data_IF_775675432047
#
_entry.id   IF_775675432047
#
_cell.length_a   1.000
_cell.length_b   1.000
_cell.length_c   1.000
_cell.angle_alpha   90.00
_cell.angle_beta   90.00
_cell.angle_gamma   90.00
#
_symmetry.space_group_name_H-M   'P 1'
#
loop_
_entity.id
_entity.type
_entity.pdbx_description
1 polymer ?
#
# COMPACT_ATOMS: atom_id res chain seq x y z
N UNK A 1 14.01 11.19 5.85
CA UNK A 1 14.52 10.83 4.54
C UNK A 1 16.23 11.03 4.78
N UNK A 2 16.70 9.48 4.60
CA UNK A 2 18.09 8.78 4.80
C UNK A 2 18.94 9.36 3.31
N UNK A 3 18.42 10.28 2.51
CA UNK A 3 19.07 10.81 1.68
C UNK A 3 19.94 11.90 1.95
N UNK A 4 21.48 12.17 1.78
CA UNK A 4 22.65 12.99 1.59
C UNK A 4 21.91 14.25 0.96
N UNK A 5 22.45 15.88 1.17
CA UNK A 5 21.81 17.20 1.20
C UNK A 5 22.36 16.77 -0.43
N UNK A 6 23.46 16.23 -0.81
CA UNK A 6 24.34 15.73 -2.29
C UNK A 6 23.13 15.30 -3.28
N UNK A 7 22.35 13.94 -2.87
CA UNK A 7 21.45 12.80 -3.36
C UNK A 7 20.14 14.02 -3.53
N UNK A 8 19.94 14.68 -2.60
CA UNK A 8 18.64 15.33 -3.33
C UNK A 8 18.77 16.28 -3.89
N UNK A 9 19.87 17.07 -4.48
CA UNK A 9 20.01 17.42 -6.04
C UNK A 9 20.13 16.74 -7.37
N UNK A 10 20.51 15.27 -6.83
CA UNK A 10 20.58 14.96 -7.82
C UNK A 10 19.40 13.37 -7.80
N UNK A 11 18.02 13.84 -7.16
CA UNK A 11 17.16 12.31 -7.55
C UNK A 11 16.86 11.84 -8.96
N UNK A 12 17.74 11.37 -9.20
CA UNK A 12 17.94 10.19 -10.42
C UNK A 12 17.13 8.97 -10.30
N UNK A 13 16.67 8.62 -8.77
CA UNK A 13 16.01 7.45 -8.05
C UNK A 13 15.84 7.99 -7.27
N UNK A 14 14.23 6.86 -7.28
CA UNK A 14 13.08 7.40 -6.87
C UNK A 14 12.81 8.11 -5.07
N UNK A 15 11.82 8.84 -4.72
CA UNK A 15 11.39 8.85 -3.50
C UNK A 15 10.86 8.04 -2.78
N UNK A 16 10.78 7.26 -1.33
CA UNK A 16 9.87 6.44 -0.86
C UNK A 16 9.99 7.49 0.20
N UNK A 17 8.44 7.45 0.75
CA UNK A 17 7.52 8.46 1.71
C UNK A 17 7.04 7.54 2.15
N UNK A 18 6.60 6.14 2.44
CA UNK A 18 5.95 5.39 3.32
C UNK A 18 6.51 5.08 4.28
N UNK A 19 5.66 4.90 5.50
CA UNK A 19 6.27 4.92 6.72
C UNK A 19 4.98 3.63 6.94
N UNK A 20 5.64 2.46 8.02
CA UNK A 20 4.89 1.61 8.49
C UNK A 20 4.02 1.85 9.40
N UNK A 21 2.85 1.15 9.41
CA UNK A 21 1.63 1.57 10.41
C UNK A 21 0.76 2.87 9.69
N UNK A 22 1.25 3.60 8.51
CA UNK A 22 0.97 4.57 7.89
C UNK A 22 -1.19 3.64 7.77
N UNK A 23 -1.89 5.40 8.09
CA UNK A 23 -3.13 5.28 7.59
C UNK A 23 -3.40 6.33 6.51
N UNK A 24 -4.70 6.34 5.93
CA UNK A 24 -4.75 7.67 5.18
C UNK A 24 -5.62 9.21 6.03
N UNK A 25 -6.36 8.41 7.59
CA UNK A 25 -6.54 9.44 8.31
C UNK A 25 -5.06 9.61 9.37
N UNK A 26 -5.05 10.84 9.57
CA UNK A 26 -4.24 11.52 10.60
C UNK A 26 -4.25 10.88 12.11
N UNK A 27 -5.17 10.74 12.57
CA UNK A 27 -5.18 9.59 13.65
C UNK A 27 -4.62 8.14 13.65
N UNK A 28 -4.53 7.84 12.62
CA UNK A 28 -4.27 6.47 12.53
C UNK A 28 -3.10 5.73 12.31
N UNK A 29 -2.34 4.52 12.97
CA UNK A 29 -1.24 4.35 13.18
C UNK A 29 -0.52 4.87 14.53
N UNK A 30 -1.24 5.34 15.08
CA UNK A 30 -0.81 6.03 16.09
C UNK A 30 -0.66 5.30 17.66
N UNK A 31 -1.81 4.50 17.61
CA UNK A 31 -2.43 3.55 18.44
C UNK A 31 -0.56 2.34 18.28
N UNK A 32 -0.63 2.42 16.99
CA UNK A 32 0.80 0.86 17.07
C UNK A 32 2.06 1.60 16.73
N UNK A 33 2.32 3.03 16.86
CA UNK A 33 3.57 3.76 16.99
C UNK A 33 3.08 5.41 16.94
N UNK A 34 4.02 5.90 17.69
CA UNK A 34 4.07 7.54 18.01
C UNK A 34 3.88 7.99 17.18
N UNK A 35 5.31 7.59 16.20
CA UNK A 35 6.06 8.85 15.27
C UNK A 35 5.46 8.05 13.68
N UNK A 36 4.41 7.47 13.71
CA UNK A 36 3.73 7.56 12.23
C UNK A 36 3.17 8.39 11.50
N UNK A 37 4.23 8.70 9.81
CA UNK A 37 4.11 9.59 9.63
C UNK A 37 2.80 9.15 8.07
N UNK A 38 1.65 10.07 8.40
CA UNK A 38 0.39 9.31 7.78
C UNK A 38 0.60 9.65 6.57
N UNK A 39 -0.87 9.68 5.85
CA UNK A 39 -0.46 10.15 3.45
C UNK A 39 -0.59 11.24 3.81
N UNK A 40 -1.04 11.99 4.58
CA UNK A 40 -1.24 13.78 4.22
C UNK A 40 0.02 14.07 4.84
N UNK A 41 0.74 13.41 5.68
CA UNK A 41 2.15 13.99 6.10
C UNK A 41 3.18 13.80 4.90
N UNK A 42 3.20 12.71 4.35
CA UNK A 42 3.89 12.20 3.53
C UNK A 42 3.60 12.72 1.94
N UNK A 43 2.29 13.14 1.80
CA UNK A 43 2.75 14.19 0.95
C UNK A 43 2.80 16.15 1.07
N UNK A 44 2.67 16.39 2.42
CA UNK A 44 3.34 17.21 2.89
C UNK A 44 5.20 17.64 2.97
N UNK A 45 5.55 15.91 3.01
CA UNK A 45 7.14 15.29 2.98
C UNK A 45 7.22 15.95 1.42
N UNK A 46 6.61 15.58 0.23
CA UNK A 46 6.95 15.51 -0.58
C UNK A 46 6.78 16.89 -1.32
N UNK A 47 5.61 17.66 -0.94
CA UNK A 47 5.23 19.14 -1.31
C UNK A 47 6.48 20.00 -0.49
N UNK A 48 6.90 20.07 0.74
CA UNK A 48 7.62 20.91 1.50
C UNK A 48 9.38 20.58 1.50
N UNK A 49 9.98 19.26 1.00
CA UNK A 49 11.27 18.80 0.87
C UNK A 49 11.45 18.99 -0.59
N UNK A 50 11.25 17.67 -1.10
CA UNK A 50 11.53 16.57 -2.74
C UNK A 50 11.33 18.73 -3.61
N UNK A 51 9.81 18.66 -3.51
CA UNK A 51 9.64 19.90 -4.46
C UNK A 51 10.38 20.89 -3.85
N UNK A 52 10.71 21.33 -2.78
CA UNK A 52 11.85 22.28 -3.06
C UNK A 52 13.22 22.19 -3.38
N UNK A 53 13.83 21.03 -3.08
CA UNK A 53 14.90 20.50 -4.09
C UNK A 53 15.37 20.62 -4.68
N UNK A 54 13.97 19.97 -6.05
CA UNK A 54 13.71 20.21 -7.44
C UNK A 54 13.84 21.47 -7.92
N UNK A 55 12.99 22.58 -7.09
CA UNK A 55 13.12 23.74 -7.86
C UNK A 55 14.33 24.67 -7.90
N UNK A 56 14.79 24.48 -7.14
CA UNK A 56 16.33 24.66 -7.38
C UNK A 56 16.93 24.16 -8.68
N UNK A 57 16.35 23.31 -9.51
CA UNK A 57 17.21 22.48 -10.07
C UNK A 57 16.72 22.76 -11.91
N UNK A 58 15.45 23.62 -11.63
CA UNK A 58 14.79 23.61 -12.64
C UNK A 58 14.57 25.42 -13.03
N UNK A 59 14.94 25.74 -14.00
CA UNK A 59 15.34 26.62 -14.70
C UNK A 59 13.57 27.47 -14.92
N UNK A 60 12.81 26.77 -14.88
CA UNK A 60 11.61 27.36 -14.53
C UNK A 60 10.05 26.24 -13.99
N UNK A 61 9.13 26.70 -13.25
CA UNK A 61 7.98 26.40 -12.83
C UNK A 61 6.88 25.30 -14.04
N UNK A 62 7.55 25.48 -15.00
CA UNK A 62 6.85 24.46 -15.84
C UNK A 62 7.66 24.01 -16.19
N UNK A 63 9.07 23.68 -16.18
CA UNK A 63 9.96 22.54 -16.97
C UNK A 63 10.02 21.62 -15.55
N UNK A 64 9.42 21.72 -14.17
CA UNK A 64 9.25 21.20 -13.04
C UNK A 64 8.36 20.49 -13.30
N UNK A 65 7.45 21.01 -13.42
CA UNK A 65 5.94 20.63 -13.90
C UNK A 65 6.01 19.22 -15.06
N UNK A 66 6.47 19.72 -16.00
CA UNK A 66 6.79 18.76 -17.14
C UNK A 66 7.71 17.53 -16.82
N UNK A 67 8.37 17.68 -15.76
CA UNK A 67 9.68 16.35 -15.09
C UNK A 67 8.45 15.91 -14.68
N UNK A 68 8.04 16.86 -13.67
CA UNK A 68 7.00 15.56 -12.23
C UNK A 68 5.71 14.73 -13.68
N UNK A 69 5.03 15.58 -14.53
CA UNK A 69 4.55 14.75 -15.00
C UNK A 69 4.86 13.40 -15.55
N UNK A 70 6.24 13.25 -15.99
CA UNK A 70 6.69 12.21 -16.58
C UNK A 70 7.11 10.68 -15.23
N UNK A 71 6.80 11.38 -13.80
CA UNK A 71 6.89 10.57 -12.69
C UNK A 71 5.76 9.78 -12.51
N UNK A 72 6.67 8.48 -12.21
CA UNK A 72 5.51 7.62 -11.52
C UNK A 72 5.23 7.51 -9.76
N UNK A 73 3.72 8.16 -9.58
CA UNK A 73 3.50 7.87 -8.39
C UNK A 73 2.67 6.25 -7.48
N UNK A 74 3.75 5.84 -7.11
CA UNK A 74 2.74 4.76 -6.50
C UNK A 74 2.27 4.95 -5.45
N UNK A 75 0.63 4.75 -4.71
CA UNK A 75 0.04 4.62 -3.75
C UNK A 75 -0.36 3.45 -3.35
N UNK A 76 -0.02 2.99 -2.21
CA UNK A 76 -0.61 2.00 -1.76
C UNK A 76 -0.66 2.75 0.16
N UNK A 77 -1.88 2.33 0.70
CA UNK A 77 -2.50 2.81 1.63
C UNK A 77 -3.95 2.03 2.08
N UNK A 78 -4.27 1.98 3.20
CA UNK A 78 -5.65 1.40 3.59
C UNK A 78 -5.62 0.11 4.62
N UNK A 79 -4.44 -0.82 4.44
CA UNK A 79 -4.04 -1.85 5.07
C UNK A 79 -4.66 -1.36 6.91
N UNK A 80 -3.51 -0.40 7.31
CA UNK A 80 -3.80 0.17 8.38
C UNK A 80 -5.23 0.21 9.20
N UNK A 81 -5.56 1.08 8.26
CA UNK A 81 -7.13 1.77 8.40
C UNK A 81 -8.22 0.53 8.27
N UNK A 82 -8.02 -0.48 7.83
CA UNK A 82 -9.27 -1.42 7.86
C UNK A 82 -8.91 -2.63 9.02
N UNK A 83 -7.42 -2.68 9.02
CA UNK A 83 -6.98 -3.94 9.84
C UNK A 83 -6.46 -3.31 10.97
N UNK A 84 -5.42 -3.28 11.77
CA UNK A 84 -5.15 -3.54 13.18
C UNK A 84 -6.02 -2.11 13.56
N UNK A 85 -5.62 -1.06 13.01
CA UNK A 85 -6.06 0.58 13.73
C UNK A 85 -7.53 0.47 13.61
N UNK A 86 -8.44 -0.37 13.04
CA UNK A 86 -9.92 -0.21 12.59
C UNK A 86 -10.20 -1.28 14.01
N UNK A 87 -9.84 -2.23 14.38
CA UNK A 87 -10.38 -3.19 15.13
C UNK A 87 -9.66 -2.64 16.80
N UNK A 88 -8.91 -1.74 17.11
CA UNK A 88 -8.61 -1.66 18.43
C UNK A 88 -9.32 -0.05 18.46
N UNK A 89 -9.08 0.76 17.58
CA UNK A 89 -9.67 2.34 18.16
C UNK A 89 -10.81 2.36 16.70
N UNK A 90 -10.98 2.08 15.52
CA UNK A 90 -12.30 2.66 14.85
C UNK A 90 -13.31 2.21 14.98
N UNK A 91 -13.51 0.56 15.47
CA UNK A 91 -14.88 -0.06 15.60
C UNK A 91 -15.76 0.88 16.56
N UNK A 92 -14.96 1.26 17.63
CA UNK A 92 -15.85 1.79 18.96
C UNK A 92 -16.49 3.46 18.07
N UNK A 93 -15.80 4.21 16.85
CA UNK A 93 -16.11 5.60 16.70
C UNK A 93 -16.96 5.01 15.65
N UNK A 94 -17.16 4.12 14.39
CA UNK A 94 -17.19 4.42 12.97
C UNK A 94 -18.01 3.23 13.05
N UNK A 95 -19.35 3.01 12.31
CA UNK A 95 -19.48 1.97 11.12
C UNK A 95 -18.61 1.93 10.32
N UNK A 96 -18.36 0.58 9.77
CA UNK A 96 -17.92 0.01 8.61
C UNK A 96 -17.96 1.44 7.22
N UNK A 97 -19.38 1.24 6.98
CA UNK A 97 -19.68 1.65 5.56
C UNK A 97 -19.06 3.43 6.19
N UNK A 98 -19.28 4.03 6.98
CA UNK A 98 -19.28 5.22 7.17
C UNK A 98 -17.76 5.48 6.81
N UNK A 99 -16.87 4.44 8.09
CA UNK A 99 -15.79 5.19 7.73
C UNK A 99 -14.76 4.13 7.03
N UNK A 100 -15.13 3.39 5.90
CA UNK A 100 -14.93 3.63 4.46
C UNK A 100 -14.87 4.17 3.28
N UNK A 101 -16.10 5.12 3.37
CA UNK A 101 -16.62 6.37 2.62
C UNK A 101 -15.51 7.56 2.78
N UNK A 102 -15.36 7.66 4.49
CA UNK A 102 -14.25 8.83 4.71
C UNK A 102 -12.56 8.29 4.11
N UNK A 103 -12.58 7.24 4.23
CA UNK A 103 -10.77 7.07 3.53
C UNK A 103 -10.91 7.09 2.55
N UNK A 104 -12.00 6.70 1.12
CA UNK A 104 -12.22 7.38 -0.10
C UNK A 104 -12.11 8.52 -0.01
N UNK A 105 -12.75 8.98 0.93
CA UNK A 105 -12.37 10.42 0.52
C UNK A 105 -11.53 11.03 0.81
N UNK A 106 -10.51 11.17 1.94
CA UNK A 106 -9.20 11.11 2.06
C UNK A 106 -7.96 10.92 1.26
N UNK A 107 -8.44 9.43 0.69
CA UNK A 107 -7.78 9.53 -0.43
C UNK A 107 -8.01 9.98 -1.47
N UNK A 108 -8.79 10.30 -2.15
CA UNK A 108 -9.34 11.16 -3.21
C UNK A 108 -8.88 12.54 -2.76
N UNK A 109 -8.51 13.59 -1.86
CA UNK A 109 -8.40 14.96 -1.45
C UNK A 109 -6.56 15.03 -1.53
N UNK A 110 -5.64 14.06 -0.63
CA UNK A 110 -4.49 13.53 -1.44
C UNK A 110 -4.18 13.40 -3.04
N UNK A 111 -4.70 12.48 -3.41
CA UNK A 111 -4.76 12.77 -4.88
C UNK A 111 -4.59 13.51 -5.38
N UNK A 112 -5.45 14.87 -5.58
CA UNK A 112 -5.86 15.94 -6.21
C UNK A 112 -4.84 16.52 -5.40
N UNK A 113 -4.33 16.76 -3.70
CA UNK A 113 -3.25 17.50 -3.78
C UNK A 113 -1.63 17.38 -4.64
N UNK A 114 -1.74 15.62 -4.62
CA UNK A 114 -0.01 15.19 -5.64
C UNK A 114 -0.74 15.99 -7.08
N UNK A 115 -1.91 15.76 -7.89
CA UNK A 115 -2.01 16.25 -9.01
C UNK A 115 -1.74 17.67 -9.38
N UNK A 116 -1.92 18.68 -8.15
CA UNK A 116 -1.80 20.16 -7.89
C UNK A 116 -0.46 20.54 -7.97
N UNK A 117 0.69 19.38 -7.47
CA UNK A 117 1.66 19.54 -7.58
C UNK A 117 2.26 20.07 -8.54
N UNK A 118 1.74 18.64 -9.72
CA UNK A 118 2.46 18.23 -11.32
C UNK A 118 2.29 16.66 -11.40
N UNK A 119 1.82 16.03 -10.52
CA UNK A 119 1.44 14.39 -10.78
C UNK A 119 0.86 14.54 -12.03
N UNK A 120 0.66 13.34 -12.58
CA UNK A 120 0.28 13.34 -13.86
C UNK A 120 -0.07 11.66 -13.78
N UNK A 121 1.21 10.58 -13.23
CA UNK A 121 0.56 9.65 -13.72
C UNK A 121 0.55 8.75 -11.83
N UNK A 122 -0.38 7.89 -12.16
CA UNK A 122 -1.02 7.27 -10.56
C UNK A 122 -1.30 5.99 -10.85
N UNK A 123 -0.11 4.99 -9.98
CA UNK A 123 -0.46 3.84 -9.42
C UNK A 123 -0.65 3.50 -7.98
N UNK A 124 -2.63 3.26 -8.21
CA UNK A 124 -3.18 3.71 -6.94
C UNK A 124 -3.43 1.42 -6.68
N UNK A 125 -2.92 0.99 -5.76
CA UNK A 125 -3.43 -0.52 -5.80
C UNK A 125 -4.45 -0.70 -4.21
N UNK A 126 -5.28 -1.37 -4.21
CA UNK A 126 -6.03 -2.04 -2.99
C UNK A 126 -5.64 -2.89 -2.40
N UNK A 127 -6.48 -2.62 -1.25
CA UNK A 127 -5.62 -3.70 -0.07
C UNK A 127 -5.78 -5.07 -0.53
N UNK A 128 -4.52 -6.20 0.47
CA UNK A 128 -4.48 -7.14 0.34
C UNK A 128 -5.51 -8.44 1.32
N UNK A 129 -5.93 -9.25 0.85
CA UNK A 129 -7.03 -10.02 2.25
C UNK A 129 -6.93 -9.84 3.57
N UNK A 130 -6.53 -9.00 4.55
CA UNK A 130 -6.36 -9.39 5.87
C UNK A 130 -6.31 -9.88 6.33
N UNK A 131 -7.61 -10.72 6.29
CA UNK A 131 -8.64 -11.57 6.96
C UNK A 131 -7.83 -12.80 6.71
N UNK A 132 -6.93 -13.35 5.96
CA UNK A 132 -6.09 -14.59 6.43
C UNK A 132 -4.37 -14.26 6.41
N UNK A 133 -4.27 -12.85 7.08
CA UNK A 133 -2.80 -12.58 7.48
C UNK A 133 -2.38 -13.87 8.62
N UNK A 134 -1.50 -14.32 9.20
CA UNK A 134 -1.21 -15.56 10.49
C UNK A 134 -1.72 -14.54 11.53
N UNK A 135 -1.47 -13.02 11.91
CA UNK A 135 -2.04 -12.77 13.17
C UNK A 135 -3.47 -12.73 13.32
N UNK A 136 -4.41 -12.50 11.94
CA UNK A 136 -5.75 -12.60 12.39
C UNK A 136 -5.85 -14.37 12.31
N UNK A 137 -5.84 -14.61 11.55
CA UNK A 137 -6.14 -16.56 11.99
C UNK A 137 -6.32 -17.39 13.34
N UNK A 138 -4.91 -16.75 13.48
CA UNK A 138 -4.27 -16.86 14.80
C UNK A 138 -5.26 -16.64 16.35
N UNK A 139 -5.90 -15.33 16.41
CA UNK A 139 -6.32 -14.79 17.43
C UNK A 139 -7.91 -14.44 17.27
N UNK A 140 -8.46 -14.89 16.09
CA UNK A 140 -9.77 -15.23 15.64
C UNK A 140 -10.49 -16.67 15.64
N UNK A 141 -11.53 -16.79 16.25
CA UNK A 141 -11.45 -18.39 16.36
C UNK A 141 -12.94 -17.99 14.92
N UNK A 142 -12.17 -18.90 13.78
CA UNK A 142 -13.12 -19.28 12.34
C UNK A 142 -13.35 -20.72 12.10
N UNK A 143 -13.83 -20.68 10.78
CA UNK A 143 -14.41 -21.99 10.37
C UNK A 143 -13.69 -22.30 8.89
N UNK A 144 -12.70 -21.61 8.46
CA UNK A 144 -12.13 -21.43 7.20
C UNK A 144 -10.51 -21.32 7.13
N UNK A 145 -10.16 -20.82 5.74
CA UNK A 145 -8.80 -20.28 6.04
C UNK A 145 -8.81 -19.03 5.74
N UNK A 146 -9.18 -17.81 6.22
CA UNK A 146 -9.44 -16.76 6.76
C UNK A 146 -10.65 -16.72 7.22
N UNK A 147 -10.41 -15.25 8.47
CA UNK A 147 -11.45 -14.58 9.13
C UNK A 147 -12.35 -13.82 7.60
N UNK A 148 -13.29 -13.98 7.33
CA UNK A 148 -14.12 -13.52 6.12
C UNK A 148 -14.59 -11.99 6.80
N UNK A 149 -15.11 -11.73 7.85
CA UNK A 149 -15.49 -10.36 8.19
C UNK A 149 -14.40 -9.21 8.22
N UNK A 150 -13.47 -9.77 8.20
CA UNK A 150 -12.30 -8.63 8.03
C UNK A 150 -11.91 -8.50 6.47
N UNK A 151 -12.02 -9.28 5.82
CA UNK A 151 -11.74 -9.52 4.08
C UNK A 151 -13.12 -8.77 3.94
N UNK A 152 -14.77 -9.02 4.19
CA UNK A 152 -15.60 -8.29 3.69
C UNK A 152 -15.47 -6.78 4.03
N UNK A 153 -14.69 -6.62 5.17
CA UNK A 153 -14.17 -4.98 5.74
C UNK A 153 -13.72 -4.40 4.24
N UNK A 154 -12.17 -5.52 3.76
CA UNK A 154 -11.90 -4.87 2.87
C UNK A 154 -12.12 -4.84 1.60
N UNK A 155 -13.12 -6.05 1.24
CA UNK A 155 -13.80 -5.44 0.31
C UNK A 155 -14.48 -4.00 -0.04
N UNK A 156 -15.09 -4.17 0.84
CA UNK A 156 -16.07 -2.58 0.77
C UNK A 156 -14.78 -1.34 0.44
N UNK A 157 -13.70 -1.40 0.52
CA UNK A 157 -13.09 -0.58 0.32
C UNK A 157 -12.35 -0.58 -1.05
N UNK A 158 -12.32 -1.88 -1.36
CA UNK A 158 -11.85 -2.26 -2.61
C UNK A 158 -12.36 -1.87 -3.87
N UNK A 159 -13.91 -2.17 -3.36
CA UNK A 159 -14.72 -2.35 -4.73
C UNK A 159 -15.26 -0.52 -5.09
N UNK A 160 -14.77 0.23 -4.07
CA UNK A 160 -15.14 1.76 -4.13
C UNK A 160 -13.86 2.21 -4.74
N UNK A 161 -12.59 1.62 -4.72
CA UNK A 161 -11.61 2.69 -5.05
C UNK A 161 -11.52 2.47 -7.03
N UNK A 162 -11.95 1.37 -7.79
CA UNK A 162 -12.04 1.72 -9.03
C UNK A 162 -12.70 2.99 -9.14
N UNK A 163 -14.09 2.93 -8.67
CA UNK A 163 -15.00 4.16 -9.35
C UNK A 163 -14.32 5.62 -8.90
N UNK A 164 -13.60 5.23 -7.89
CA UNK A 164 -12.92 7.01 -7.54
C UNK A 164 -11.92 7.23 -8.32
N UNK A 165 -10.76 6.08 -8.53
CA UNK A 165 -10.17 6.62 -10.02
C UNK A 165 -10.89 6.92 -11.04
N UNK A 166 -11.41 6.27 -11.52
CA UNK A 166 -12.62 6.93 -13.08
C UNK A 166 -13.10 8.11 -12.80
N UNK A 167 -13.71 8.56 -11.72
CA UNK A 167 -14.01 9.87 -11.14
C UNK A 167 -12.63 10.88 -11.61
N UNK A 168 -12.02 10.77 -10.64
CA UNK A 168 -10.75 11.28 -10.87
C UNK A 168 -9.78 11.52 -12.22
N UNK A 169 -9.72 10.53 -12.75
CA UNK A 169 -9.34 10.11 -14.46
C UNK A 169 -10.49 11.31 -15.06
N UNK A 170 -11.83 11.49 -15.08
CA UNK A 170 -12.09 12.70 -15.59
C UNK A 170 -12.26 13.70 -15.33
N UNK A 171 -11.77 14.35 -14.26
CA UNK A 171 -12.31 15.21 -13.69
C UNK A 171 -10.94 15.99 -13.64
N UNK A 172 -9.13 15.51 -13.79
CA UNK A 172 -8.18 15.52 -13.80
C UNK A 172 -7.68 15.32 -15.18
N UNK A 173 -7.72 16.81 -15.42
CA UNK A 173 -6.71 16.58 -17.40
C UNK A 173 -5.59 16.41 -17.55
N UNK A 174 -5.21 15.37 -18.48
CA UNK A 174 -3.55 15.10 -18.51
C UNK A 174 -3.61 13.94 -17.38
N UNK A 175 -3.78 13.39 -16.64
CA UNK A 175 -3.62 12.80 -15.53
C UNK A 175 -3.83 11.08 -16.01
N UNK A 176 -3.32 10.11 -15.65
CA UNK A 176 -3.68 8.62 -15.93
C UNK A 176 -3.45 8.30 -14.20
N UNK A 177 -4.69 7.53 -13.57
CA UNK A 177 -5.07 6.39 -12.98
C UNK A 177 -4.86 5.22 -13.50
N UNK A 178 -4.35 4.34 -12.66
CA UNK A 178 -4.48 3.35 -12.82
C UNK A 178 -4.73 2.34 -11.69
N UNK A 179 -5.46 1.17 -11.60
CA UNK A 179 -5.71 0.75 -10.19
C UNK A 179 -4.77 -0.63 -10.45
N UNK A 180 -4.61 -0.89 -9.41
CA UNK A 180 -3.73 -2.06 -9.30
C UNK A 180 -4.61 -3.07 -8.07
N UNK A 181 -4.69 -4.12 -8.68
CA UNK A 181 -5.82 -5.40 -7.60
C UNK A 181 -4.63 -6.79 -7.33
N UNK A 182 -3.94 -6.34 -5.83
CA UNK A 182 -3.37 -6.59 -4.74
C UNK A 182 -3.95 -7.72 -4.45
N UNK A 183 -5.05 -7.31 -4.07
CA UNK A 183 -6.28 -8.29 -3.62
C UNK A 183 -6.48 -9.72 -4.41
N UNK A 184 -6.52 -9.72 -5.51
CA UNK A 184 -6.55 -10.65 -6.29
C UNK A 184 -5.06 -11.28 -6.63
N UNK A 185 -4.93 -11.04 -6.64
CA UNK A 185 -3.05 -11.45 -6.53
C UNK A 185 -2.62 -12.25 -5.17
N UNK A 186 -3.29 -12.18 -4.35
CA UNK A 186 -3.73 -12.98 -3.10
C UNK A 186 -4.23 -14.02 -3.35
N UNK A 187 -5.69 -13.39 -3.73
CA UNK A 187 -6.50 -15.12 -4.06
C UNK A 187 -5.86 -15.96 -5.48
N UNK A 188 -5.46 -15.53 -6.10
CA UNK A 188 -4.73 -16.31 -7.26
C UNK A 188 -3.67 -17.59 -6.17
N UNK A 189 -2.72 -16.89 -5.77
CA UNK A 189 -1.67 -17.19 -4.78
C UNK A 189 -2.45 -18.37 -3.68
N UNK A 190 -3.77 -18.34 -2.98
CA UNK A 190 -4.27 -19.13 -2.07
C UNK A 190 -4.76 -20.07 -2.95
N UNK A 191 -5.39 -19.52 -4.01
CA UNK A 191 -6.15 -20.81 -4.85
C UNK A 191 -5.35 -21.62 -5.27
N UNK A 192 -4.09 -21.40 -5.99
CA UNK A 192 -3.32 -22.45 -6.69
C UNK A 192 -0.97 -22.03 -6.38
N UNK A 193 -1.20 -22.05 -4.75
CA UNK A 193 0.07 -21.68 -4.18
C UNK A 193 1.49 -21.95 -4.70
N UNK A 194 1.53 -23.64 -5.05
CA UNK A 194 2.47 -24.08 -5.89
C UNK A 194 2.85 -23.61 -7.53
N UNK A 195 1.68 -23.45 -8.00
CA UNK A 195 1.75 -22.35 -9.51
C UNK A 195 2.85 -21.32 -9.38
N UNK A 196 2.64 -20.85 -7.79
CA UNK A 196 3.56 -19.41 -8.01
C UNK A 196 4.85 -19.52 -6.99
N UNK A 197 5.17 -20.90 -6.85
CA UNK A 197 6.40 -21.08 -5.63
C UNK A 197 6.23 -21.27 -4.31
N UNK A 198 4.93 -20.98 -4.14
CA UNK A 198 4.57 -21.26 -2.26
C UNK A 198 4.00 -22.22 -2.21
N UNK A 199 4.64 -22.91 -1.02
CA UNK A 199 4.55 -24.19 0.11
C UNK A 199 3.84 -23.46 1.33
N UNK A 200 3.70 -22.54 1.33
CA UNK A 200 2.97 -22.73 3.30
C UNK A 200 2.64 -20.86 2.90
N UNK A 201 0.97 -20.99 2.86
CA UNK A 201 0.41 -19.53 2.18
C UNK A 201 -0.46 -19.25 4.08
N UNK A 202 -0.55 -19.77 5.20
CA UNK A 202 -1.27 -19.12 6.39
C UNK A 202 -0.15 -19.24 7.46
N UNK A 203 1.36 -19.85 7.54
CA UNK A 203 2.24 -19.35 8.68
C UNK A 203 3.45 -18.32 8.21
N UNK A 204 3.81 -17.15 9.05
CA UNK A 204 4.91 -16.31 8.96
C UNK A 204 5.67 -17.26 9.50
N UNK A 205 7.27 -17.08 8.78
CA UNK A 205 8.17 -17.26 8.80
C UNK A 205 9.17 -17.35 10.17
N UNK A 206 9.25 -15.61 10.45
CA UNK A 206 9.35 -15.15 11.95
C UNK A 206 8.11 -15.47 12.92
N UNK A 207 8.42 -16.14 14.48
CA UNK A 207 7.95 -16.18 15.40
C UNK A 207 8.19 -15.44 16.24
N UNK A 208 7.22 -14.56 17.19
CA UNK A 208 7.50 -14.24 18.15
C UNK A 208 7.96 -14.73 19.78
N UNK A 209 8.14 -14.00 20.46
CA UNK A 209 9.04 -14.42 22.02
C UNK A 209 8.29 -16.04 22.08
N UNK A 210 7.07 -15.89 22.21
CA UNK A 210 6.32 -17.04 23.15
C UNK A 210 5.78 -18.04 21.62
N UNK A 211 6.63 -17.82 20.62
CA UNK A 211 6.55 -18.95 19.34
C UNK A 211 5.30 -18.63 19.04
N UNK A 212 4.32 -17.79 19.26
CA UNK A 212 3.26 -17.80 18.65
C UNK A 212 3.21 -16.95 17.20
N UNK A 213 2.45 -16.64 16.59
CA UNK A 213 2.04 -15.55 15.28
C UNK A 213 1.17 -14.39 15.34
N UNK A 214 0.96 -14.00 16.95
CA UNK A 214 0.40 -12.80 17.13
C UNK A 214 0.90 -11.35 17.27
N UNK A 215 2.42 -11.31 17.44
CA UNK A 215 3.07 -10.29 17.72
C UNK A 215 4.16 -10.18 16.73
N UNK A 216 4.97 -8.84 16.87
CA UNK A 216 6.27 -8.81 15.94
C UNK A 216 7.49 -9.98 16.48
N UNK A 217 7.84 -9.88 15.25
CA UNK A 217 9.15 -10.90 15.05
C UNK A 217 9.99 -11.12 16.31
N UNK A 218 10.65 -12.35 17.37
CA UNK A 218 11.15 -11.65 18.24
C UNK A 218 12.86 -11.58 18.22
N UNK A 219 13.20 -10.56 18.74
CA UNK A 219 14.41 -10.16 18.58
C UNK A 219 15.63 -11.26 18.68
N UNK A 220 16.66 -11.29 17.36
CA UNK A 220 17.72 -12.38 18.00
C UNK A 220 17.54 -13.83 17.82
N UNK A 221 16.39 -14.40 16.92
CA UNK A 221 15.71 -15.65 16.86
C UNK A 221 16.05 -15.66 15.14
N UNK A 222 16.38 -16.36 14.39
CA UNK A 222 16.50 -16.73 13.33
C UNK A 222 15.41 -16.89 12.61
N UNK A 223 15.22 -16.21 11.62
CA UNK A 223 13.63 -16.81 10.53
C UNK A 223 14.33 -18.06 10.00
N UNK A 224 12.93 -18.37 9.75
CA UNK A 224 12.62 -20.04 8.91
C UNK A 224 13.92 -19.99 8.21
N UNK A 225 14.29 -21.11 7.42
CA UNK A 225 14.73 -21.53 6.14
C UNK A 225 14.16 -21.44 5.29
N UNK A 226 13.11 -22.12 4.96
CA UNK A 226 12.36 -21.99 3.85
C UNK A 226 11.07 -20.77 3.31
N UNK A 227 12.16 -19.39 3.91
CA UNK A 227 11.40 -18.20 3.34
C UNK A 227 11.16 -17.88 2.05
N UNK A 228 11.35 -18.31 1.21
CA UNK A 228 11.37 -18.10 -0.27
C UNK A 228 9.93 -18.75 -0.74
N UNK A 229 9.74 -19.47 0.09
CA UNK A 229 8.39 -20.67 -0.42
C UNK A 229 7.14 -20.23 -0.06
N UNK A 230 7.55 -19.34 1.55
CA UNK A 230 6.31 -18.67 2.34
C UNK A 230 5.54 -17.52 1.40
N UNK A 231 4.50 -17.48 1.83
CA UNK A 231 3.92 -16.03 1.33
C UNK A 231 3.82 -14.42 2.56
N UNK A 232 3.96 -15.26 4.05
CA UNK A 232 4.32 -14.10 5.16
C UNK A 232 5.71 -14.84 5.86
N UNK A 233 6.41 -13.12 5.82
CA UNK A 233 7.47 -13.49 6.55
C UNK A 233 7.37 -12.83 8.32
N UNK A 234 6.13 -12.22 8.20
CA UNK A 234 5.94 -12.01 9.80
C UNK A 234 4.04 -12.17 9.62
N UNK A 235 3.58 -11.88 10.92
CA UNK A 235 2.42 -12.16 11.32
C UNK A 235 1.23 -11.66 10.63
N UNK A 236 1.91 -10.39 10.16
CA UNK A 236 1.23 -9.11 9.49
C UNK A 236 1.76 -9.06 7.65
N UNK A 237 2.59 -8.97 7.77
CA UNK A 237 3.42 -8.90 6.34
C UNK A 237 3.97 -9.83 5.48
N UNK A 238 3.71 -9.75 4.24
CA UNK A 238 4.39 -10.90 2.75
C UNK A 238 5.72 -10.75 3.22
N UNK A 239 6.00 -11.98 2.46
CA UNK A 239 7.27 -12.27 2.37
C UNK A 239 8.06 -11.33 0.97
N UNK A 240 9.29 -11.21 0.71
CA UNK A 240 10.38 -10.84 0.04
C UNK A 240 9.69 -11.54 -1.19
N UNK A 241 9.30 -12.77 -1.29
CA UNK A 241 9.09 -13.79 -2.37
C UNK A 241 7.28 -13.05 -2.88
N UNK A 242 6.71 -12.83 -1.86
CA UNK A 242 5.25 -12.52 -2.35
C UNK A 242 5.37 -10.69 -2.91
N UNK A 243 6.15 -9.82 -2.33
CA UNK A 243 6.48 -8.35 -2.74
C UNK A 243 7.27 -8.65 -4.27
N UNK A 244 8.08 -9.38 -4.50
CA UNK A 244 8.56 -9.67 -5.86
C UNK A 244 7.07 -10.06 -6.59
N UNK A 245 6.45 -10.92 -6.31
CA UNK A 245 5.89 -11.81 -7.21
C UNK A 245 4.91 -10.63 -7.70
N UNK A 246 3.96 -9.77 -6.94
CA UNK A 246 2.92 -9.07 -7.20
C UNK A 246 3.57 -7.69 -7.52
N UNK A 247 4.89 -7.62 -7.70
CA UNK A 247 5.45 -6.29 -8.65
C UNK A 247 5.87 -6.46 -9.39
N UNK A 248 6.15 -7.89 -10.08
CA UNK A 248 6.33 -8.27 -11.45
C UNK A 248 4.73 -8.69 -12.28
N UNK A 249 3.96 -8.76 -11.32
CA UNK A 249 2.50 -8.89 -12.00
C UNK A 249 2.07 -7.27 -11.98
N UNK A 250 2.16 -6.37 -11.38
CA UNK A 250 1.70 -5.10 -11.54
C UNK A 250 2.65 -5.14 -13.31
N UNK A 251 3.89 -5.05 -13.14
CA UNK A 251 4.21 -4.58 -14.55
C UNK A 251 4.28 -5.09 -15.99
N UNK A 252 3.02 -6.31 -16.02
CA UNK A 252 2.73 -6.69 -17.43
C UNK A 252 1.45 -7.56 -17.25
N UNK A 253 0.59 -7.71 -16.11
CA UNK A 253 -0.46 -8.31 -16.18
C UNK A 253 -1.66 -7.61 -15.97
N UNK A 254 -2.67 -7.52 -17.47
CA UNK A 254 -3.70 -6.91 -17.46
C UNK A 254 -5.02 -7.39 -16.62
N UNK A 255 -4.56 -8.31 -16.10
CA UNK A 255 -6.34 -9.18 -15.14
C UNK A 255 -6.25 -8.20 -14.19
N UNK A 256 -4.64 -7.93 -13.23
CA UNK A 256 -4.50 -7.41 -11.89
C UNK A 256 -4.37 -5.74 -12.30
N UNK A 257 -4.31 -5.52 -13.71
CA UNK A 257 -4.23 -4.19 -13.40
C UNK A 257 -5.54 -3.30 -14.93
N UNK A 258 -5.76 -1.85 -14.57
CA UNK A 258 -6.91 -1.25 -14.90
C UNK A 258 -6.44 0.12 -14.78
N UNK A 259 -6.72 0.80 -16.10
CA UNK A 259 -7.45 0.07 -17.63
C UNK A 259 -5.95 -0.39 -18.38
N UNK A 260 -4.76 0.05 -17.99
CA UNK A 260 -3.69 -0.53 -18.39
C UNK A 260 -2.43 -0.99 -17.48
N UNK A 261 -1.87 -1.99 -17.64
CA UNK A 261 -0.38 -2.29 -16.62
C UNK A 261 0.79 -1.09 -16.19
N UNK A 262 1.27 -1.49 -15.42
CA UNK A 262 2.33 -0.55 -15.09
C UNK A 262 3.57 -0.11 -16.05
N UNK A 263 3.83 -0.91 -16.41
CA UNK A 263 4.82 -0.71 -18.01
C UNK A 263 4.36 0.64 -18.76
N UNK A 264 2.85 -0.02 -19.18
CA UNK A 264 2.02 1.01 -20.01
C UNK A 264 2.02 2.45 -19.83
N UNK A 265 1.90 2.50 -18.42
CA UNK A 265 1.40 3.53 -17.83
C UNK A 265 2.90 4.51 -17.58
N UNK A 266 4.26 3.95 -17.41
CA UNK A 266 5.60 4.59 -17.32
C UNK A 266 5.63 4.77 -18.82
N UNK A 267 5.53 4.50 -19.86
CA UNK A 267 5.29 4.72 -21.37
C UNK A 267 4.89 5.41 -21.70
N UNK A 268 3.36 6.01 -21.34
CA UNK A 268 2.38 6.85 -21.16
C UNK A 268 2.34 8.33 -21.28
#
# INVERSE_FOLDING_TARGET
>A
MGMSKKDRKTISTGVNYASGSSGLLPQNGHVLHKNVINFFQQVDLFENSTMKDLKGTFDSPKRLKKYLSKSLFFIHHASNDLGVTFEIEMKKKYSIDTYVKLLIKELSKQLQRLYTLGARKFFVSNVSPLGCSPYIINRIIHSGPCVEEINKRVSLYNDLLPGLLEKLQSSLSGSKFVHGDIYKVFQDVFESPESYGFKDVNSSCCIDKNGTRIQVCAPNIDPCEDRKTRVFFDPFHPSEAMHFLWARRFLKDSSICSPINLIQLMQA
#
